data_IF_538866468123
#
_entry.id   IF_538866468123
#
_cell.length_a   1.000
_cell.length_b   1.000
_cell.length_c   1.000
_cell.angle_alpha   90.00
_cell.angle_beta   90.00
_cell.angle_gamma   90.00
#
_symmetry.space_group_name_H-M   'P 1'
#
loop_
_entity.id
_entity.type
_entity.pdbx_description
1 polymer ?
#
# COMPACT_ATOMS: atom_id res chain seq x y z
N UNK A 1 0.91 16.58 -13.60
CA UNK A 1 -0.30 16.76 -12.21
C UNK A 1 -1.52 16.89 -13.08
N UNK A 2 -2.09 18.07 -13.90
CA UNK A 2 -3.78 18.17 -14.28
C UNK A 2 -3.84 16.68 -15.76
N UNK A 3 -2.75 16.49 -16.10
CA UNK A 3 -2.55 15.79 -17.52
C UNK A 3 -2.62 14.18 -16.88
N UNK A 4 -1.87 14.09 -15.91
CA UNK A 4 -1.72 12.39 -15.08
C UNK A 4 -3.51 12.15 -14.16
N UNK A 5 -3.55 13.14 -13.85
CA UNK A 5 -5.11 13.17 -12.97
C UNK A 5 -5.83 12.53 -14.05
N UNK A 6 -6.45 13.60 -15.19
CA UNK A 6 -7.41 13.58 -15.99
C UNK A 6 -7.37 12.41 -17.07
N UNK A 7 -6.14 11.99 -17.29
CA UNK A 7 -5.81 10.97 -18.25
C UNK A 7 -5.51 9.19 -17.83
N UNK A 8 -5.13 9.43 -16.49
CA UNK A 8 -4.46 7.84 -15.73
C UNK A 8 -5.51 8.00 -14.44
N UNK A 9 -5.35 8.98 -13.69
CA UNK A 9 -5.77 8.32 -12.23
C UNK A 9 -7.36 8.64 -12.22
N UNK A 10 -8.33 9.44 -12.48
CA UNK A 10 -9.68 9.30 -12.84
C UNK A 10 -10.10 8.04 -13.50
N UNK A 11 -9.66 7.85 -14.69
CA UNK A 11 -10.37 6.74 -15.59
C UNK A 11 -9.81 5.68 -15.19
N UNK A 12 -8.88 5.26 -14.19
CA UNK A 12 -8.26 3.86 -13.61
C UNK A 12 -8.80 3.93 -12.64
N UNK A 13 -9.64 4.88 -11.62
CA UNK A 13 -10.39 4.83 -10.35
C UNK A 13 -9.17 4.90 -9.42
N UNK A 14 -8.35 5.38 -9.27
CA UNK A 14 -7.23 5.58 -8.66
C UNK A 14 -7.53 7.16 -7.43
N UNK A 15 -8.22 8.01 -8.08
CA UNK A 15 -8.89 9.12 -7.88
C UNK A 15 -10.01 9.48 -7.71
N UNK A 16 -10.86 9.92 -7.08
CA UNK A 16 -12.25 11.12 -7.94
C UNK A 16 -12.66 12.35 -7.06
N UNK A 17 -13.06 12.84 -7.81
CA UNK A 17 -13.64 14.52 -6.84
C UNK A 17 -14.53 14.28 -6.13
N UNK A 18 -13.91 14.45 -5.18
CA UNK A 18 -14.93 15.16 -3.47
C UNK A 18 -15.65 16.40 -3.49
N UNK A 19 -15.79 16.95 -5.09
CA UNK A 19 -16.70 18.53 -4.58
C UNK A 19 -15.54 19.53 -5.00
N UNK A 20 -16.27 20.85 -5.17
CA UNK A 20 -15.35 21.92 -5.30
C UNK A 20 -15.61 23.27 -4.55
N UNK A 21 -14.45 23.88 -4.88
CA UNK A 21 -14.28 25.14 -4.14
C UNK A 21 -14.95 26.12 -4.55
N UNK A 22 -16.04 26.95 -3.69
CA UNK A 22 -15.95 28.41 -4.55
C UNK A 22 -15.31 29.32 -4.61
N UNK A 23 -14.83 30.22 -5.94
CA UNK A 23 -13.45 30.85 -6.39
C UNK A 23 -14.34 32.33 -6.31
N UNK A 24 -13.90 33.19 -5.74
CA UNK A 24 -14.55 34.34 -5.09
C UNK A 24 -14.32 35.67 -6.14
N UNK A 25 -12.65 35.09 -7.42
CA UNK A 25 -11.88 36.22 -8.02
C UNK A 25 -11.33 35.24 -9.33
N UNK A 26 -11.16 35.89 -9.77
CA UNK A 26 -10.43 34.84 -11.58
C UNK A 26 -11.70 34.43 -12.56
N UNK A 27 -11.14 33.58 -13.23
CA UNK A 27 -12.07 33.17 -14.44
C UNK A 27 -13.00 32.98 -14.02
N UNK A 28 -14.26 34.10 -14.98
CA UNK A 28 -15.99 33.56 -14.88
C UNK A 28 -16.27 31.84 -14.34
N UNK A 29 -15.83 31.51 -15.62
CA UNK A 29 -16.04 30.19 -15.42
C UNK A 29 -15.64 29.39 -14.37
N UNK A 30 -14.71 29.55 -13.68
CA UNK A 30 -13.88 29.06 -12.44
C UNK A 30 -14.66 29.69 -11.31
N UNK A 31 -15.23 30.75 -11.41
CA UNK A 31 -16.17 31.21 -10.05
C UNK A 31 -17.57 30.38 -10.36
N UNK A 32 -17.80 30.35 -11.71
CA UNK A 32 -19.34 29.29 -11.49
C UNK A 32 -19.06 28.29 -11.40
N UNK A 33 -18.00 27.19 -11.80
CA UNK A 33 -18.14 26.08 -11.76
C UNK A 33 -16.96 25.20 -10.14
N UNK A 34 -16.30 26.62 -9.72
CA UNK A 34 -15.34 26.24 -8.73
C UNK A 34 -14.17 25.68 -9.09
N UNK A 35 -12.88 24.83 -8.04
CA UNK A 35 -12.21 24.36 -8.24
C UNK A 35 -12.66 23.02 -8.21
N UNK A 36 -12.02 21.93 -9.00
CA UNK A 36 -12.48 20.17 -7.73
C UNK A 36 -11.12 20.47 -7.24
N UNK A 37 -11.89 19.37 -6.20
CA UNK A 37 -10.40 19.12 -5.36
C UNK A 37 -10.53 17.43 -5.47
N UNK A 38 -9.70 16.53 -5.09
CA UNK A 38 -9.96 15.04 -4.80
C UNK A 38 -9.13 14.42 -4.15
N UNK A 39 -9.79 13.71 -3.92
CA UNK A 39 -9.24 12.00 -3.07
C UNK A 39 -8.66 10.83 -4.01
N UNK A 40 -8.16 10.03 -2.73
CA UNK A 40 -7.99 8.56 -3.50
C UNK A 40 -8.96 7.72 -3.04
N UNK A 41 -9.48 7.23 -4.05
CA UNK A 41 -10.44 6.34 -3.97
C UNK A 41 -9.74 4.58 -3.02
N UNK A 42 -10.03 3.87 -2.78
CA UNK A 42 -10.30 2.68 -1.71
C UNK A 42 -8.65 2.16 -2.32
N UNK A 43 -9.08 2.33 -3.68
CA UNK A 43 -7.93 1.34 -4.80
C UNK A 43 -6.98 2.58 -4.97
N UNK A 44 -7.14 3.63 -4.94
CA UNK A 44 -5.54 4.40 -4.76
C UNK A 44 -5.08 4.69 -3.62
N UNK A 45 -5.25 4.04 -2.24
CA UNK A 45 -4.84 4.18 -1.23
C UNK A 45 -4.29 2.86 -0.97
N UNK A 46 -4.66 1.83 -1.30
CA UNK A 46 -3.76 0.29 -1.61
C UNK A 46 -2.48 0.67 -2.47
N UNK A 47 -2.65 1.35 -3.47
CA UNK A 47 -1.43 2.07 -4.65
C UNK A 47 -0.08 2.48 -4.01
N UNK A 48 -0.94 4.04 -3.18
CA UNK A 48 -0.40 4.68 -2.38
C UNK A 48 0.42 4.06 -1.21
N UNK A 49 -0.18 2.84 -0.39
CA UNK A 49 0.60 2.24 0.39
C UNK A 49 1.74 1.35 -0.23
N UNK A 50 1.58 0.96 -1.38
CA UNK A 50 3.14 0.28 -2.06
C UNK A 50 3.82 0.99 -2.83
N UNK A 51 4.15 2.93 -2.34
CA UNK A 51 5.29 3.61 -2.59
C UNK A 51 5.80 3.70 -1.52
N UNK A 52 7.32 3.79 -1.78
CA UNK A 52 8.06 3.49 -0.78
C UNK A 52 8.34 5.15 0.34
N UNK A 53 8.32 6.42 -0.70
CA UNK A 53 8.27 7.27 -0.09
C UNK A 53 7.44 7.79 0.70
N UNK A 54 6.11 7.16 1.47
CA UNK A 54 4.73 7.77 1.54
C UNK A 54 4.73 8.18 2.67
N UNK A 55 4.44 9.90 2.94
CA UNK A 55 4.22 9.76 4.36
C UNK A 55 2.87 9.41 5.09
N UNK A 56 2.74 9.36 6.11
CA UNK A 56 1.67 9.22 7.14
C UNK A 56 0.77 7.74 6.45
N UNK A 57 1.98 6.56 6.39
CA UNK A 57 1.29 5.30 5.78
C UNK A 57 0.77 4.42 7.18
N UNK A 58 0.62 4.94 8.20
CA UNK A 58 -0.34 4.06 9.16
C UNK A 58 -1.63 5.36 9.27
N UNK A 59 -1.25 6.12 8.59
CA UNK A 59 -2.93 6.66 8.76
C UNK A 59 -3.96 6.07 7.35
N UNK A 60 -3.16 5.98 6.54
CA UNK A 60 -3.44 5.07 4.73
C UNK A 60 -3.83 3.88 5.10
N UNK A 61 -2.97 3.55 6.26
CA UNK A 61 -3.45 1.60 6.66
C UNK A 61 -5.27 1.73 7.31
N UNK A 62 -5.23 2.49 8.44
CA UNK A 62 -6.73 2.76 8.98
C UNK A 62 -7.94 3.14 7.99
N UNK A 63 -7.66 4.27 6.95
CA UNK A 63 -8.10 4.52 6.16
C UNK A 63 -8.58 3.19 5.32
N UNK A 64 -7.85 2.29 4.57
CA UNK A 64 -8.00 1.58 3.61
C UNK A 64 -8.80 0.53 4.52
N UNK A 65 -8.60 0.03 5.73
CA UNK A 65 -9.53 -0.98 6.58
C UNK A 65 -10.87 -0.55 7.12
N UNK A 66 -11.24 0.87 6.96
CA UNK A 66 -12.23 1.62 7.52
C UNK A 66 -13.05 1.43 6.52
N UNK A 67 -12.75 1.42 5.11
CA UNK A 67 -13.54 0.98 3.49
C UNK A 67 -13.86 -0.20 3.20
N UNK A 68 -13.25 -1.37 4.59
CA UNK A 68 -12.87 -2.85 4.00
C UNK A 68 -14.17 -3.96 4.07
N UNK A 69 -14.12 -4.79 3.71
CA UNK A 69 -15.41 -5.52 3.67
C UNK A 69 -14.96 -6.96 4.98
N UNK A 70 -15.71 -7.32 4.80
CA UNK A 70 -15.28 -8.25 5.93
C UNK A 70 -13.90 -9.60 5.85
N UNK A 71 -14.19 -9.84 4.77
CA UNK A 71 -12.89 -10.89 4.50
C UNK A 71 -11.62 -9.82 4.30
N UNK A 72 -11.36 -8.91 4.05
CA UNK A 72 -10.12 -7.98 3.75
C UNK A 72 -9.44 -7.29 4.94
N UNK A 73 -10.02 -7.73 6.70
CA UNK A 73 -10.03 -6.60 7.54
C UNK A 73 -9.39 -8.25 8.29
N UNK A 74 -9.29 -9.27 7.73
CA UNK A 74 -8.47 -11.04 8.64
C UNK A 74 -6.94 -10.33 8.63
N UNK A 75 -6.59 -9.67 7.45
CA UNK A 75 -4.81 -8.96 7.23
C UNK A 75 -4.99 -7.82 8.38
N UNK A 76 -5.90 -6.75 8.40
CA UNK A 76 -5.63 -5.50 9.21
C UNK A 76 -4.54 -5.80 10.20
N UNK A 77 -5.10 -6.85 11.37
CA UNK A 77 -4.28 -6.64 12.69
C UNK A 77 -2.79 -7.33 12.76
N UNK A 78 -2.58 -8.04 11.46
CA UNK A 78 -0.97 -8.00 11.33
C UNK A 78 -0.54 -7.26 10.29
N UNK A 79 -1.03 -6.86 9.01
CA UNK A 79 -0.40 -5.63 8.55
C UNK A 79 -0.13 -4.47 9.41
N UNK A 80 -0.66 -4.03 10.39
CA UNK A 80 -0.94 -3.60 11.81
C UNK A 80 0.41 -3.08 12.36
N UNK A 81 0.54 -4.33 13.00
CA UNK A 81 1.78 -4.42 13.65
C UNK A 81 2.80 -4.70 12.93
N UNK A 82 3.18 -5.29 11.70
CA UNK A 82 4.32 -5.49 10.33
C UNK A 82 4.65 -3.62 10.02
N UNK A 83 3.45 -2.82 10.33
CA UNK A 83 3.79 -1.55 9.88
C UNK A 83 4.80 -0.80 11.20
N UNK A 84 4.38 -1.31 12.52
CA UNK A 84 4.73 -0.47 13.29
C UNK A 84 6.21 -1.28 13.66
N UNK A 85 6.34 -2.48 13.86
CA UNK A 85 7.35 -2.96 13.78
C UNK A 85 8.75 -3.19 12.75
N UNK A 86 7.95 -3.41 12.11
CA UNK A 86 8.62 -3.59 9.98
C UNK A 86 8.03 -3.20 9.13
N UNK A 87 8.72 -1.88 8.83
CA UNK A 87 8.01 -0.51 8.34
C UNK A 87 8.28 -1.06 6.87
N UNK A 88 9.46 -1.71 6.46
CA UNK A 88 9.66 -1.97 5.40
C UNK A 88 9.35 -3.31 4.62
N UNK A 89 9.48 -4.36 5.70
CA UNK A 89 8.79 -4.90 5.46
C UNK A 89 7.27 -5.03 5.09
N UNK A 90 6.41 -4.54 6.04
CA UNK A 90 4.96 -4.10 5.35
C UNK A 90 4.98 -3.74 4.07
N UNK A 91 5.65 -2.56 4.06
CA UNK A 91 5.72 -1.78 2.62
C UNK A 91 5.79 -2.89 1.37
N UNK A 92 6.73 -3.60 1.69
CA UNK A 92 7.14 -4.43 0.77
C UNK A 92 5.73 -5.81 0.07
N UNK A 93 5.15 -6.10 1.13
CA UNK A 93 4.08 -6.82 0.95
C UNK A 93 3.14 -6.20 -0.15
N UNK A 94 3.08 -4.64 0.30
CA UNK A 94 2.00 -3.81 -0.48
C UNK A 94 2.57 -3.99 -1.93
N UNK A 95 4.37 -3.44 -1.77
CA UNK A 95 4.50 -3.22 -3.13
C UNK A 95 4.44 -4.44 -4.32
N UNK A 96 4.77 -5.45 -3.47
CA UNK A 96 4.11 -7.09 -4.46
C UNK A 96 3.11 -7.18 -4.65
N UNK A 97 2.07 -7.07 -3.95
CA UNK A 97 0.42 -7.35 -4.43
C UNK A 97 0.18 -6.45 -5.55
N UNK A 98 0.78 -5.06 -5.51
CA UNK A 98 0.45 -4.23 -6.61
C UNK A 98 1.16 -4.05 -7.60
N UNK A 99 2.94 -4.68 -7.36
CA UNK A 99 3.10 -5.18 -8.51
C UNK A 99 2.90 -6.05 -9.60
N UNK A 100 1.88 -7.13 -9.01
CA UNK A 100 1.48 -8.11 -9.47
C UNK A 100 0.52 -8.14 -9.97
N UNK A 101 -0.40 -7.06 -9.88
CA UNK A 101 -1.04 -6.50 -10.21
C UNK A 101 -1.35 -5.47 -11.96
N UNK A 102 0.01 -5.07 -11.92
CA UNK A 102 0.86 -4.36 -12.80
C UNK A 102 1.15 -5.32 -13.65
N UNK A 103 1.99 -6.20 -13.58
CA UNK A 103 2.69 -7.82 -14.03
C UNK A 103 1.47 -8.74 -14.90
N UNK A 104 0.32 -8.11 -14.58
CA UNK A 104 -1.05 -9.12 -14.97
C UNK A 104 -1.21 -10.51 -14.24
N UNK A 105 -0.53 -10.57 -13.14
CA UNK A 105 -0.09 -11.75 -12.80
C UNK A 105 -1.64 -11.61 -11.73
N UNK A 106 -2.25 -10.80 -10.97
CA UNK A 106 -3.32 -10.44 -10.42
C UNK A 106 -4.46 -9.44 -11.40
N UNK A 107 -5.42 -10.03 -11.55
CA UNK A 107 -6.40 -9.43 -12.30
C UNK A 107 -6.48 -7.73 -12.08
N UNK A 108 -6.99 -7.96 -10.78
CA UNK A 108 -7.98 -6.80 -9.56
C UNK A 108 -7.54 -6.70 -8.72
N UNK A 109 -6.84 -5.49 -8.66
CA UNK A 109 -6.42 -4.68 -6.76
C UNK A 109 -7.54 -4.87 -5.52
N UNK A 110 -8.65 -5.11 -6.06
CA UNK A 110 -9.69 -5.00 -4.99
C UNK A 110 -10.88 -6.52 -5.70
N UNK A 111 -11.99 -7.15 -4.40
CA UNK A 111 -11.10 -6.96 -3.15
C UNK A 111 -9.63 -7.29 -2.74
N UNK A 112 -9.26 -6.95 -1.59
CA UNK A 112 -7.74 -7.48 -1.10
C UNK A 112 -7.50 -8.57 -0.62
N UNK A 113 -6.47 -9.06 -1.05
CA UNK A 113 -6.75 -10.50 -0.61
C UNK A 113 -4.87 -11.48 -0.83
N UNK A 114 -4.29 -11.45 -0.04
CA UNK A 114 -3.29 -11.09 0.06
C UNK A 114 -2.90 -12.74 -0.06
N UNK A 115 -3.58 -13.75 -0.19
CA UNK A 115 -4.02 -15.21 -0.59
C UNK A 115 -3.00 -15.40 -2.14
N UNK A 116 -4.06 -14.28 -2.40
CA UNK A 116 -2.96 -14.35 -4.46
C UNK A 116 -1.72 -14.00 -4.79
N UNK A 117 -1.14 -13.89 -3.21
CA UNK A 117 0.43 -13.64 -3.53
C UNK A 117 1.28 -15.11 -3.46
N UNK A 118 0.38 -15.98 -3.14
CA UNK A 118 0.71 -17.46 -2.83
C UNK A 118 1.04 -17.89 -4.02
N UNK A 119 0.26 -17.38 -5.50
CA UNK A 119 0.52 -18.48 -6.53
C UNK A 119 1.18 -17.54 -7.42
N UNK A 120 2.07 -16.50 -7.22
CA UNK A 120 2.67 -15.20 -7.59
C UNK A 120 4.20 -16.03 -7.25
N UNK A 121 4.71 -17.11 -6.80
CA UNK A 121 5.69 -17.42 -6.42
C UNK A 121 7.09 -16.35 -6.53
N UNK A 122 6.91 -16.08 -5.24
CA UNK A 122 8.10 -15.08 -4.99
C UNK A 122 8.73 -15.52 -3.84
N UNK A 123 10.27 -15.76 -4.19
CA UNK A 123 11.25 -16.12 -3.80
C UNK A 123 11.56 -15.40 -2.10
N UNK A 124 12.04 -13.99 -2.83
CA UNK A 124 12.29 -13.26 -1.36
C UNK A 124 11.00 -13.02 -0.48
N UNK A 125 10.18 -13.71 -0.50
CA UNK A 125 9.34 -13.82 0.69
C UNK A 125 9.19 -15.40 1.24
N UNK A 126 9.02 -16.26 0.28
CA UNK A 126 9.99 -17.52 0.42
C UNK A 126 10.83 -17.42 1.41
N UNK A 127 12.00 -16.71 0.67
CA UNK A 127 13.45 -16.52 2.05
C UNK A 127 12.73 -15.65 3.50
N UNK A 128 12.05 -14.77 3.27
CA UNK A 128 11.62 -14.28 4.60
C UNK A 128 10.90 -14.89 5.60
N UNK A 129 9.76 -15.47 5.10
CA UNK A 129 9.32 -16.98 5.60
C UNK A 129 10.01 -17.75 6.43
N UNK A 130 11.40 -18.11 5.20
CA UNK A 130 12.41 -19.32 6.09
C UNK A 130 12.56 -18.49 7.30
N UNK A 131 13.50 -18.14 6.80
CA UNK A 131 14.13 -16.78 8.16
C UNK A 131 13.70 -16.47 9.28
N UNK A 132 12.12 -16.40 9.18
CA UNK A 132 11.16 -15.80 10.40
C UNK A 132 11.12 -17.30 11.07
N UNK A 133 11.22 -17.88 10.46
CA UNK A 133 10.46 -19.84 10.80
C UNK A 133 11.88 -20.13 11.67
N UNK A 134 12.99 -19.82 11.02
CA UNK A 134 14.31 -20.31 11.45
C UNK A 134 14.12 -19.56 12.83
N UNK A 135 14.41 -18.12 12.68
CA UNK A 135 14.51 -17.46 13.85
C UNK A 135 13.62 -17.26 15.32
N UNK A 136 12.22 -18.34 14.78
CA UNK A 136 11.66 -18.78 16.20
C UNK A 136 12.87 -19.41 17.24
N UNK A 137 13.03 -20.19 16.52
CA UNK A 137 13.73 -21.81 17.16
C UNK A 137 15.22 -21.16 17.39
N UNK A 138 15.53 -20.32 16.82
CA UNK A 138 17.28 -19.88 17.48
C UNK A 138 17.17 -19.65 19.01
N UNK A 139 18.45 -19.41 19.55
CA UNK A 139 18.58 -19.26 20.83
C UNK A 139 18.91 -17.82 20.69
N UNK A 140 19.05 -17.30 22.11
CA UNK A 140 19.20 -15.43 22.60
C UNK A 140 20.30 -15.44 21.64
N UNK A 141 21.14 -15.84 21.68
CA UNK A 141 22.67 -16.12 21.53
C UNK A 141 23.03 -15.85 19.93
N UNK A 142 22.37 -17.15 19.15
CA UNK A 142 22.12 -17.22 18.10
C UNK A 142 21.44 -16.04 16.98
N UNK A 143 20.27 -15.59 17.55
CA UNK A 143 19.47 -13.93 17.33
C UNK A 143 20.41 -12.89 17.42
N UNK A 144 21.04 -12.59 18.25
CA UNK A 144 21.88 -11.75 17.96
C UNK A 144 23.43 -11.71 17.25
N UNK A 145 24.02 -12.72 16.70
CA UNK A 145 25.00 -12.97 15.76
C UNK A 145 24.13 -13.16 14.47
N UNK A 146 23.34 -13.29 14.02
CA UNK A 146 22.37 -13.28 13.02
C UNK A 146 22.20 -12.00 12.50
N UNK A 147 21.97 -10.97 13.59
CA UNK A 147 21.66 -9.64 13.63
C UNK A 147 22.93 -8.86 13.28
N UNK A 148 23.99 -9.19 14.24
CA UNK A 148 25.37 -8.54 13.77
C UNK A 148 25.55 -9.15 12.61
N UNK A 149 25.59 -10.25 11.93
CA UNK A 149 25.96 -10.75 10.32
C UNK A 149 25.50 -10.20 9.48
N UNK A 150 24.35 -9.94 9.45
CA UNK A 150 23.09 -8.83 8.67
C UNK A 150 23.50 -7.31 8.47
N UNK A 151 23.95 -6.89 9.96
CA UNK A 151 24.47 -5.44 10.03
C UNK A 151 25.81 -5.17 9.14
N UNK A 152 26.68 -6.14 8.56
CA UNK A 152 27.42 -5.95 8.07
C UNK A 152 27.53 -6.48 6.70
N UNK A 153 26.50 -6.96 6.31
CA UNK A 153 26.18 -6.45 4.41
C UNK A 153 25.08 -5.77 4.24
N UNK A 154 24.13 -5.21 5.00
CA UNK A 154 23.33 -4.07 4.84
C UNK A 154 23.16 -2.81 5.52
#
# INVERSE_FOLDING_TARGET
>A
IFRDLDEILLPMEIAEEDGRLPLQRGPKALQEKGIPYYHLTKKGILIALSISDIKNREKLLKEFFSQSESGEKEFEKILSSLLENSPKFAYSIFQKYVKAFCDNKIKELLPFDLTKLKDISDESLEIQKEILVAFVDLSKQEKEDAIKFLDKIT
#
